data_IF_936565758789
#
_entry.id   IF_936565758789
#
_cell.length_a   1.000
_cell.length_b   1.000
_cell.length_c   1.000
_cell.angle_alpha   90.00
_cell.angle_beta   90.00
_cell.angle_gamma   90.00
#
_symmetry.space_group_name_H-M   'P 1'
#
loop_
_entity.id
_entity.type
_entity.pdbx_description
1 polymer ?
#
# COMPACT_ATOMS: atom_id res chain seq x y z
N UNK A 1 14.24 73.00 -16.83
CA UNK A 1 14.00 73.14 -15.02
C UNK A 1 13.44 72.07 -14.91
N UNK A 2 14.56 70.88 -14.53
CA UNK A 2 14.49 71.03 -12.72
C UNK A 2 13.52 69.86 -12.44
N UNK A 3 13.30 68.83 -12.15
CA UNK A 3 13.54 67.69 -10.62
C UNK A 3 12.81 66.55 -11.30
N UNK A 4 13.60 65.28 -11.04
CA UNK A 4 14.32 64.69 -9.86
C UNK A 4 13.29 64.01 -9.04
N UNK A 5 13.10 62.41 -9.80
CA UNK A 5 12.94 61.31 -8.31
C UNK A 5 14.04 60.07 -8.68
N UNK A 6 15.25 60.07 -8.01
CA UNK A 6 15.55 58.74 -7.74
C UNK A 6 14.66 57.81 -7.16
N UNK A 7 14.34 56.37 -7.83
CA UNK A 7 13.91 55.15 -7.35
C UNK A 7 14.88 54.49 -7.05
N UNK A 8 14.94 53.96 -6.14
CA UNK A 8 16.12 52.91 -5.00
C UNK A 8 16.25 51.54 -5.28
N UNK A 9 17.82 51.33 -5.52
CA UNK A 9 17.95 50.12 -5.53
C UNK A 9 17.73 49.57 -3.99
N UNK A 10 16.63 47.85 -4.75
CA UNK A 10 17.05 47.33 -3.43
C UNK A 10 17.51 45.88 -4.46
N UNK A 11 18.70 45.70 -4.70
CA UNK A 11 19.29 44.00 -5.23
C UNK A 11 18.79 42.89 -3.95
N UNK A 12 18.01 42.20 -4.14
CA UNK A 12 17.63 41.23 -2.67
C UNK A 12 18.34 40.35 -3.54
N UNK A 13 19.62 40.09 -2.97
CA UNK A 13 19.92 38.61 -3.56
C UNK A 13 18.90 37.54 -2.81
N UNK A 14 18.54 36.64 -4.12
CA UNK A 14 17.87 35.77 -3.66
C UNK A 14 19.10 34.04 -2.85
N UNK A 15 19.05 34.26 -2.05
CA UNK A 15 19.35 32.80 -1.35
C UNK A 15 18.91 31.53 -1.46
N UNK A 16 19.41 30.36 -2.25
CA UNK A 16 18.79 29.34 -2.28
C UNK A 16 17.60 28.84 -1.37
N UNK A 17 16.69 28.18 -1.37
CA UNK A 17 16.33 27.83 -0.10
C UNK A 17 16.24 26.34 -0.18
N UNK A 18 17.58 25.92 0.90
CA UNK A 18 18.00 24.98 0.94
C UNK A 18 16.69 24.08 1.93
N UNK A 19 15.52 24.06 1.41
CA UNK A 19 14.43 23.24 1.49
C UNK A 19 14.44 21.97 0.85
N UNK A 20 14.99 20.58 1.80
CA UNK A 20 15.20 19.02 1.39
C UNK A 20 13.62 18.69 1.66
N UNK A 21 12.82 18.98 0.55
CA UNK A 21 11.73 17.83 0.64
C UNK A 21 11.83 16.81 1.33
N UNK A 22 11.62 16.63 2.37
CA UNK A 22 11.52 15.44 3.48
C UNK A 22 10.10 15.03 2.95
N UNK A 23 10.13 14.29 1.62
CA UNK A 23 9.54 13.01 0.70
C UNK A 23 8.68 12.20 2.29
N UNK A 24 7.19 13.13 2.40
CA UNK A 24 6.52 12.65 3.42
C UNK A 24 6.03 10.79 3.05
N UNK A 25 6.38 9.91 3.94
CA UNK A 25 5.94 8.96 3.60
C UNK A 25 4.27 8.62 3.02
N UNK A 26 4.28 8.38 2.28
CA UNK A 26 2.63 8.35 1.77
C UNK A 26 2.13 7.22 2.32
N UNK A 27 2.87 5.94 2.57
CA UNK A 27 2.13 4.85 2.64
C UNK A 27 1.59 4.79 4.21
N UNK A 28 0.24 3.73 3.92
CA UNK A 28 -0.32 3.45 4.87
C UNK A 28 -0.61 1.42 4.55
N UNK A 29 -1.03 1.38 6.27
CA UNK A 29 -1.40 -0.09 6.31
C UNK A 29 -2.52 0.01 5.97
N UNK A 30 -2.36 -1.61 4.80
CA UNK A 30 -4.50 -1.88 4.39
C UNK A 30 -3.92 -3.16 4.86
N UNK A 31 -5.42 -3.44 5.29
CA UNK A 31 -6.17 -4.98 5.64
C UNK A 31 -6.61 -5.33 4.30
N UNK A 32 -6.37 -6.90 4.13
CA UNK A 32 -7.19 -7.60 3.31
C UNK A 32 -7.63 -8.89 3.94
N UNK A 33 -8.85 -8.87 4.17
CA UNK A 33 -9.44 -9.73 4.80
C UNK A 33 -10.77 -10.75 3.74
N UNK A 34 -10.39 -11.76 3.92
CA UNK A 34 -11.09 -12.55 2.69
C UNK A 34 -11.81 -14.47 3.38
N UNK A 35 -12.68 -14.50 2.62
CA UNK A 35 -13.24 -15.98 3.36
C UNK A 35 -12.84 -16.92 2.06
N UNK A 36 -13.16 -17.67 1.92
CA UNK A 36 -12.87 -19.25 0.97
C UNK A 36 -14.10 -19.61 0.29
N UNK A 37 -14.44 -19.88 -0.90
CA UNK A 37 -15.15 -21.04 -1.52
C UNK A 37 -15.06 -22.32 -1.17
N UNK A 38 -15.92 -22.83 -1.11
CA UNK A 38 -15.95 -24.21 -0.50
C UNK A 38 -15.06 -25.28 -1.03
N UNK A 39 -14.30 -25.27 -1.81
CA UNK A 39 -13.05 -25.79 -3.02
C UNK A 39 -11.78 -26.17 -2.19
N UNK A 40 -11.96 -27.21 -1.22
CA UNK A 40 -10.86 -27.55 -0.03
C UNK A 40 -9.18 -27.78 -0.51
N UNK A 41 -9.90 -29.15 -1.40
CA UNK A 41 -8.70 -29.76 -2.55
C UNK A 41 -7.74 -28.92 -3.21
N UNK A 42 -8.35 -28.14 -3.82
CA UNK A 42 -7.65 -26.98 -4.96
C UNK A 42 -6.67 -25.64 -3.90
N UNK A 43 -8.07 -25.11 -2.87
CA UNK A 43 -7.06 -24.40 -1.79
C UNK A 43 -6.02 -24.84 -0.95
N UNK A 44 -5.84 -26.48 -0.88
CA UNK A 44 -4.88 -26.91 -0.08
C UNK A 44 -3.66 -27.24 -1.67
N UNK A 45 -4.09 -26.94 -2.70
CA UNK A 45 -2.98 -27.29 -3.25
C UNK A 45 -2.40 -25.88 -3.89
N UNK A 46 -2.89 -24.64 -3.68
CA UNK A 46 -3.15 -23.21 -3.96
C UNK A 46 -2.03 -22.91 -2.94
N UNK A 47 -2.27 -22.91 -1.66
CA UNK A 47 -1.84 -22.24 -0.55
C UNK A 47 -0.07 -22.12 -0.40
N UNK A 48 0.40 -22.99 -0.50
CA UNK A 48 1.73 -22.92 -0.47
C UNK A 48 2.34 -21.74 -1.84
N UNK A 49 1.63 -21.84 -2.92
CA UNK A 49 1.98 -20.70 -3.79
C UNK A 49 1.51 -19.40 -3.59
N UNK A 50 0.30 -19.31 -2.97
CA UNK A 50 0.03 -18.07 -2.15
C UNK A 50 0.88 -17.95 -0.95
N UNK A 51 1.31 -18.66 -0.10
CA UNK A 51 2.35 -18.11 0.43
C UNK A 51 3.09 -17.69 0.24
N UNK A 52 4.27 -18.11 -0.75
CA UNK A 52 5.22 -17.63 -1.77
C UNK A 52 4.84 -16.40 -1.91
N UNK A 53 3.95 -16.15 -2.62
CA UNK A 53 3.74 -14.84 -3.52
C UNK A 53 3.67 -13.87 -2.59
N UNK A 54 2.72 -14.01 -1.34
CA UNK A 54 2.99 -12.88 -0.39
C UNK A 54 4.24 -12.48 0.10
N UNK A 55 5.35 -13.72 0.73
CA UNK A 55 6.37 -13.73 1.21
C UNK A 55 7.93 -13.08 0.13
N UNK A 56 7.39 -13.71 -0.85
CA UNK A 56 8.53 -12.97 -1.96
C UNK A 56 8.20 -11.31 -2.31
N UNK A 57 7.18 -10.82 -2.13
CA UNK A 57 7.24 -9.29 -2.46
C UNK A 57 7.76 -8.51 -1.51
N UNK A 58 8.03 -9.13 -0.13
CA UNK A 58 9.09 -8.28 1.07
C UNK A 58 8.13 -6.92 1.53
N UNK A 59 7.07 -6.93 1.49
CA UNK A 59 5.87 -5.57 1.68
C UNK A 59 6.57 -5.17 3.50
N UNK A 60 6.25 -3.85 3.39
CA UNK A 60 7.00 -3.03 4.87
C UNK A 60 5.22 -3.38 5.63
N UNK A 61 5.57 -4.10 6.80
CA UNK A 61 4.34 -4.18 7.45
C UNK A 61 3.79 -5.71 7.38
N UNK A 62 4.46 -6.19 6.41
CA UNK A 62 3.70 -7.65 6.29
C UNK A 62 3.29 -8.71 6.91
N UNK A 63 1.97 -8.43 8.04
CA UNK A 63 2.04 -9.85 8.44
C UNK A 63 0.15 -10.12 7.88
N UNK A 64 0.61 -11.92 8.00
CA UNK A 64 -0.57 -12.78 6.80
C UNK A 64 -0.56 -13.82 7.83
N UNK A 65 -1.92 -14.50 7.71
CA UNK A 65 -2.38 -15.83 8.03
C UNK A 65 -3.51 -16.14 8.12
N UNK A 66 -3.67 -17.68 7.93
CA UNK A 66 -5.16 -18.40 7.82
C UNK A 66 -5.71 -17.90 9.18
N UNK A 67 -7.27 -17.78 9.44
CA UNK A 67 -8.26 -17.91 10.24
C UNK A 67 -7.87 -19.47 10.91
N UNK A 68 -8.15 -19.77 12.29
CA UNK A 68 -8.34 -20.90 12.62
C UNK A 68 -8.90 -22.01 12.45
N UNK A 69 -10.26 -21.62 11.74
CA UNK A 69 -10.66 -22.74 11.46
C UNK A 69 -10.55 -22.93 9.77
N UNK A 70 -9.39 -22.18 9.27
CA UNK A 70 -9.28 -22.56 7.58
C UNK A 70 -10.20 -22.12 6.69
N UNK A 71 -11.20 -20.75 7.29
CA UNK A 71 -11.98 -20.90 6.53
C UNK A 71 -11.87 -19.37 5.58
N UNK A 72 -10.81 -18.70 5.76
CA UNK A 72 -10.30 -17.62 5.33
C UNK A 72 -9.10 -16.85 5.92
N UNK A 73 -8.90 -16.16 5.33
CA UNK A 73 -7.25 -15.36 6.34
C UNK A 73 -7.09 -14.16 6.28
N UNK A 74 -6.32 -13.44 7.10
CA UNK A 74 -6.08 -12.11 7.06
C UNK A 74 -4.85 -11.27 6.21
N UNK A 75 -4.67 -10.65 6.02
CA UNK A 75 -2.75 -10.14 5.14
C UNK A 75 -3.07 -8.56 5.56
N UNK A 76 -2.28 -8.26 6.47
CA UNK A 76 -1.55 -6.51 6.79
C UNK A 76 -0.66 -6.27 5.67
N UNK A 77 -0.49 -5.14 5.11
CA UNK A 77 0.76 -4.69 4.55
C UNK A 77 0.75 -2.97 4.18
N UNK A 78 1.46 -2.60 3.84
CA UNK A 78 1.67 -1.20 3.60
C UNK A 78 1.99 -1.27 1.79
N UNK A 79 0.82 0.15 1.76
CA UNK A 79 0.96 0.38 0.45
C UNK A 79 0.58 1.94 0.06
N UNK A 80 1.08 2.33 -1.09
CA UNK A 80 0.94 3.91 -1.83
C UNK A 80 -0.42 4.52 -1.67
N UNK A 81 -1.13 3.46 -2.51
CA UNK A 81 -2.66 3.79 -2.87
C UNK A 81 -3.24 2.92 -2.82
N UNK A 82 -4.99 2.95 -2.60
CA UNK A 82 -5.45 1.81 -2.93
C UNK A 82 -5.32 0.92 -3.86
N UNK A 83 -5.31 1.63 -4.85
CA UNK A 83 -4.89 1.11 -6.49
C UNK A 83 -3.90 -0.04 -6.41
N UNK A 84 -2.56 0.32 -5.84
CA UNK A 84 -1.26 -0.41 -5.64
C UNK A 84 -1.55 -1.52 -4.64
N UNK A 85 -2.45 -1.37 -3.56
CA UNK A 85 -2.69 -2.34 -2.31
C UNK A 85 -4.33 -3.51 -3.49
N UNK A 86 -4.65 -3.14 -4.56
CA UNK A 86 -5.87 -3.95 -5.19
C UNK A 86 -5.04 -4.31 -6.17
N UNK A 87 -4.06 -3.84 -6.81
CA UNK A 87 -2.99 -4.45 -7.84
C UNK A 87 -1.92 -5.63 -6.96
N UNK A 88 -1.88 -5.46 -5.78
CA UNK A 88 -1.50 -6.92 -4.95
C UNK A 88 -1.96 -7.57 -4.89
N UNK A 89 -3.03 -7.74 -4.19
CA UNK A 89 -4.50 -8.54 -3.95
C UNK A 89 -4.84 -9.68 -5.49
N UNK A 90 -4.80 -8.59 -6.26
CA UNK A 90 -5.12 -9.41 -7.19
C UNK A 90 -4.23 -10.51 -8.22
N UNK A 91 -2.83 -9.83 -7.96
CA UNK A 91 -1.51 -11.01 -8.10
C UNK A 91 -1.78 -12.32 -7.10
N UNK A 92 -2.75 -12.15 -6.26
CA UNK A 92 -2.41 -13.35 -4.76
C UNK A 92 -3.10 -14.78 -5.92
N UNK A 93 -2.52 -16.16 -5.88
CA UNK A 93 -3.04 -17.27 -6.24
C UNK A 93 -4.05 -17.30 -6.13
N UNK A 94 -4.68 -17.48 -4.68
CA UNK A 94 -6.21 -17.76 -4.32
C UNK A 94 -7.07 -16.44 -5.28
N UNK A 95 -6.51 -15.35 -5.63
CA UNK A 95 -7.19 -14.46 -6.59
C UNK A 95 -7.54 -14.85 -7.85
N UNK A 96 -6.82 -15.22 -8.58
CA UNK A 96 -5.73 -15.89 -9.91
C UNK A 96 -6.98 -17.17 -10.10
N UNK A 97 -7.01 -17.98 -9.06
CA UNK A 97 -8.05 -19.64 -9.04
C UNK A 97 -9.04 -19.00 -8.59
N UNK A 98 -9.81 -18.43 -8.66
CA UNK A 98 -10.99 -17.50 -8.12
C UNK A 98 -11.50 -18.61 -7.08
N UNK A 99 -10.66 -18.36 -6.24
CA UNK A 99 -10.73 -19.38 -5.05
C UNK A 99 -11.56 -18.52 -3.76
N UNK A 100 -11.36 -17.67 -3.78
CA UNK A 100 -11.90 -16.26 -3.09
C UNK A 100 -13.71 -16.43 -2.87
N UNK A 101 -14.32 -16.57 -1.82
CA UNK A 101 -15.55 -15.77 -1.96
C UNK A 101 -16.17 -15.40 -1.57
N UNK A 102 -15.51 -14.62 -0.79
CA UNK A 102 -15.98 -13.11 -0.16
C UNK A 102 -14.49 -12.41 0.28
N UNK A 103 -14.48 -10.94 -0.09
CA UNK A 103 -13.32 -10.18 0.72
C UNK A 103 -13.56 -8.97 0.93
N UNK A 104 -12.78 -8.19 1.39
CA UNK A 104 -12.39 -6.95 1.55
C UNK A 104 -10.98 -6.11 1.96
N UNK A 105 -10.95 -5.02 1.15
CA UNK A 105 -9.32 -4.59 1.07
C UNK A 105 -9.62 -3.30 2.04
N UNK A 106 -9.20 -2.91 2.77
CA UNK A 106 -9.64 -1.15 3.46
C UNK A 106 -8.01 -1.12 4.14
N UNK A 107 -8.48 0.42 3.96
CA UNK A 107 -6.96 1.27 4.55
C UNK A 107 -7.44 0.70 6.36
N UNK A 108 -5.93 0.46 7.34
CA UNK A 108 -6.08 0.34 8.75
C UNK A 108 -5.49 1.14 9.57
N UNK A 109 -5.88 1.77 10.25
CA UNK A 109 -5.44 2.84 11.34
C UNK A 109 -5.40 1.96 12.24
N UNK A 110 -3.94 1.81 13.10
CA UNK A 110 -4.01 1.14 14.18
C UNK A 110 -3.96 2.49 15.81
N UNK A 111 -3.85 2.48 16.46
CA UNK A 111 -4.18 2.96 17.49
C UNK A 111 -2.57 2.60 18.44
#
# INVERSE_FOLDING_TARGET
>A
MKWCILIFFVLFLATPANGGDMKKDTTQTYVYFYFMKKKPEIIKQAAPDHAKYWMSLKLDGYKGGPFADRSGGMILFKAKSKESASMTVAGDPFVIHDLIGESWLKPWVAH
#
